data_IF_239063151773
#
_entry.id   IF_239063151773
#
_cell.length_a   1.000
_cell.length_b   1.000
_cell.length_c   1.000
_cell.angle_alpha   90.00
_cell.angle_beta   90.00
_cell.angle_gamma   90.00
#
_symmetry.space_group_name_H-M   'P 1'
#
loop_
_entity.id
_entity.type
_entity.pdbx_description
1 polymer ?
#
# COMPACT_ATOMS: atom_id res chain seq x y z
N UNK A 1 -7.31 -30.96 14.46
CA UNK A 1 -7.23 -29.12 14.72
C UNK A 1 -6.63 -28.66 13.86
N UNK A 2 -7.07 -27.84 12.71
CA UNK A 2 -6.62 -27.14 11.92
C UNK A 2 -6.43 -25.79 12.56
N UNK A 3 -5.41 -25.43 12.50
CA UNK A 3 -4.48 -24.44 12.77
C UNK A 3 -4.95 -23.52 11.94
N UNK A 4 -5.62 -22.04 11.89
CA UNK A 4 -5.60 -21.21 10.65
C UNK A 4 -4.70 -20.47 10.83
N UNK A 5 -3.57 -20.46 9.76
CA UNK A 5 -3.01 -19.68 8.96
C UNK A 5 -2.92 -17.84 8.38
N UNK A 6 -2.80 -17.40 9.14
CA UNK A 6 -3.13 -15.94 8.34
C UNK A 6 -1.48 -15.62 8.20
N UNK A 7 -1.38 -14.35 7.39
CA UNK A 7 -0.27 -13.32 6.76
C UNK A 7 -0.91 -12.12 6.82
N UNK A 8 -0.47 -11.15 7.03
CA UNK A 8 -0.54 -9.86 6.67
C UNK A 8 0.56 -9.61 6.18
N UNK A 9 0.24 -8.35 4.87
CA UNK A 9 1.43 -7.66 4.16
C UNK A 9 0.61 -6.28 4.37
N UNK A 10 1.93 -5.36 4.13
CA UNK A 10 1.77 -3.92 4.25
C UNK A 10 2.45 -3.52 2.84
N UNK A 11 1.56 -2.90 2.18
CA UNK A 11 2.15 -2.13 1.03
C UNK A 11 2.02 -0.86 0.90
N UNK A 12 2.63 0.13 0.34
CA UNK A 12 3.01 1.27 0.24
C UNK A 12 3.05 1.89 -1.40
N UNK A 13 1.90 3.00 -1.82
CA UNK A 13 1.89 3.48 -2.75
C UNK A 13 1.37 5.05 -2.86
N UNK A 14 1.28 5.33 -4.52
CA UNK A 14 0.90 6.65 -4.62
C UNK A 14 -0.31 6.21 -5.50
N UNK A 15 -0.87 7.11 -5.72
CA UNK A 15 -2.24 7.27 -6.23
C UNK A 15 -1.74 8.23 -7.75
N UNK A 16 -1.46 8.24 -8.76
CA UNK A 16 -1.02 9.25 -9.92
C UNK A 16 -1.72 9.66 -11.11
N UNK A 17 -2.94 10.31 -10.62
CA UNK A 17 -3.68 10.86 -12.45
C UNK A 17 -4.71 9.53 -12.11
N UNK A 18 -5.08 9.00 -10.96
CA UNK A 18 -6.10 7.85 -10.72
C UNK A 18 -5.83 6.49 -10.94
N UNK A 19 -4.24 6.43 -11.46
CA UNK A 19 -3.27 5.37 -11.09
C UNK A 19 -2.79 4.78 -10.33
N UNK A 20 -3.02 3.50 -9.40
CA UNK A 20 -1.93 2.96 -8.32
C UNK A 20 -0.80 2.67 -8.75
N UNK A 21 0.11 3.09 -7.99
CA UNK A 21 1.56 2.11 -7.97
C UNK A 21 2.22 1.88 -7.06
N UNK A 22 2.14 0.83 -6.75
CA UNK A 22 3.26 0.32 -5.79
C UNK A 22 4.55 0.04 -5.13
N UNK A 23 5.19 0.24 -3.93
CA UNK A 23 6.26 0.65 -3.76
C UNK A 23 6.62 -0.83 -2.78
N UNK A 24 7.59 -1.57 -2.92
CA UNK A 24 8.47 -2.62 -1.88
C UNK A 24 8.36 -1.75 -0.79
N UNK A 25 8.93 -0.68 -0.41
CA UNK A 25 9.50 0.45 0.79
C UNK A 25 9.01 1.66 1.25
N UNK A 26 8.52 2.24 2.11
CA UNK A 26 7.79 3.28 2.49
C UNK A 26 8.75 4.57 2.11
N UNK A 27 10.41 4.54 2.44
CA UNK A 27 11.23 5.31 1.62
C UNK A 27 11.01 5.56 0.62
N UNK A 28 10.85 4.45 -0.40
CA UNK A 28 10.66 4.73 -1.88
C UNK A 28 9.79 5.51 -2.28
N UNK A 29 8.45 5.08 -1.62
CA UNK A 29 7.10 5.77 -1.54
C UNK A 29 6.86 7.24 -1.49
N UNK A 30 7.92 7.22 -0.03
CA UNK A 30 8.01 9.02 -0.05
C UNK A 30 8.54 9.96 -1.06
N UNK A 31 9.99 9.19 -1.42
CA UNK A 31 10.67 9.41 -2.35
C UNK A 31 10.47 9.98 -4.01
N UNK A 32 9.43 8.76 -4.31
CA UNK A 32 9.26 9.28 -5.09
C UNK A 32 7.67 10.24 -5.25
N UNK A 33 7.39 9.98 -4.56
CA UNK A 33 5.69 10.82 -3.84
C UNK A 33 6.20 12.04 -3.85
N UNK A 34 6.83 12.34 -3.32
CA UNK A 34 7.52 14.27 -3.18
C UNK A 34 8.24 14.66 -4.64
N UNK A 35 8.75 13.75 -5.28
CA UNK A 35 9.32 13.86 -6.93
C UNK A 35 7.75 14.42 -7.93
N UNK A 36 6.54 13.40 -7.81
CA UNK A 36 5.70 13.22 -8.15
C UNK A 36 4.69 14.53 -8.22
N UNK A 37 4.90 15.11 -6.84
CA UNK A 37 3.96 16.83 -6.89
C UNK A 37 4.46 17.28 -7.53
N UNK A 38 5.17 17.46 -7.80
CA UNK A 38 5.79 18.71 -8.34
C UNK A 38 5.48 18.70 -10.22
N UNK A 39 4.95 17.20 -10.48
CA UNK A 39 4.60 17.38 -11.65
C UNK A 39 2.88 16.73 -11.96
N UNK A 40 3.07 16.82 -10.78
CA UNK A 40 1.45 16.00 -10.54
C UNK A 40 1.45 16.39 -9.27
N UNK A 41 0.52 17.10 -9.15
CA UNK A 41 -0.13 18.00 -7.51
C UNK A 41 -1.08 17.08 -6.89
N UNK A 42 -1.94 16.43 -7.40
CA UNK A 42 -3.03 15.59 -7.14
C UNK A 42 -2.40 14.26 -6.44
N UNK A 43 -0.90 14.19 -6.76
CA UNK A 43 -0.35 12.73 -6.62
C UNK A 43 -1.01 12.60 -4.55
N UNK A 44 -1.46 11.68 -4.54
CA UNK A 44 -1.93 10.96 -3.22
C UNK A 44 -0.86 9.95 -2.72
N UNK A 45 -0.23 9.75 -1.60
CA UNK A 45 0.34 8.47 -1.14
C UNK A 45 -0.86 7.72 0.07
N UNK A 46 -0.03 6.20 -0.19
CA UNK A 46 -1.41 5.53 0.74
C UNK A 46 -0.76 4.20 1.17
N UNK A 47 -0.70 3.45 2.14
CA UNK A 47 -0.49 2.35 2.79
C UNK A 47 -1.72 1.59 2.94
N UNK A 48 -1.72 -0.05 2.42
CA UNK A 48 -2.82 -1.16 2.49
C UNK A 48 -1.81 -1.78 3.33
N UNK A 49 -3.07 -2.27 4.10
CA UNK A 49 -3.14 -3.81 4.77
C UNK A 49 -3.75 -4.43 4.05
N UNK A 50 -3.45 -5.97 4.04
CA UNK A 50 -3.82 -7.05 3.86
C UNK A 50 -3.48 -8.20 4.45
N UNK A 51 -4.60 -8.66 5.26
CA UNK A 51 -4.87 -10.22 5.55
C UNK A 51 -4.81 -11.32 4.85
N UNK A 52 -4.13 -12.24 4.60
CA UNK A 52 -4.49 -13.45 3.84
C UNK A 52 -4.40 -14.46 4.74
N UNK A 53 -5.67 -15.22 4.11
CA UNK A 53 -5.60 -16.54 4.47
C UNK A 53 -4.42 -17.55 4.01
N UNK A 54 -3.38 -18.24 4.65
CA UNK A 54 -2.96 -19.57 3.63
C UNK A 54 -2.90 -20.53 4.18
N UNK A 55 -3.88 -20.65 4.93
CA UNK A 55 -4.07 -22.50 5.45
C UNK A 55 -4.37 -23.33 4.40
N UNK A 56 -4.58 -23.24 3.46
CA UNK A 56 -5.08 -24.25 2.05
C UNK A 56 -4.32 -23.90 1.02
N UNK A 57 -3.52 -24.48 0.54
CA UNK A 57 -2.88 -24.25 -0.59
C UNK A 57 -3.06 -22.22 -1.23
N UNK A 58 -4.28 -21.80 -2.24
CA UNK A 58 -3.75 -20.59 -2.68
C UNK A 58 -4.18 -19.88 -1.35
N UNK A 59 -3.38 -18.45 -1.64
CA UNK A 59 -3.88 -17.67 -0.76
C UNK A 59 -4.94 -16.63 -1.14
N UNK A 60 -6.39 -16.48 0.13
CA UNK A 60 -7.11 -15.91 -0.06
C UNK A 60 -7.17 -14.74 0.90
N UNK A 61 -7.55 -13.46 0.14
CA UNK A 61 -7.96 -11.95 1.03
C UNK A 61 -9.08 -12.45 2.01
N UNK A 62 -8.94 -12.00 3.38
CA UNK A 62 -9.66 -12.06 4.11
C UNK A 62 -10.22 -10.65 4.38
N UNK A 63 -9.42 -9.74 4.41
CA UNK A 63 -9.38 -8.31 4.74
C UNK A 63 -8.28 -7.28 4.12
N UNK A 64 -8.84 -5.75 3.86
CA UNK A 64 -7.94 -5.09 3.21
C UNK A 64 -8.48 -3.43 3.54
N UNK A 65 -7.36 -3.11 4.05
CA UNK A 65 -8.10 -1.56 4.76
C UNK A 65 -6.76 -0.66 4.28
N UNK A 66 -6.75 0.18 3.72
CA UNK A 66 -6.03 1.41 3.14
C UNK A 66 -6.15 2.49 3.89
N UNK A 67 -5.07 3.42 3.94
CA UNK A 67 -4.99 4.39 4.99
C UNK A 67 -4.47 5.65 4.22
N UNK A 68 -4.92 6.81 4.04
CA UNK A 68 -4.23 8.06 3.47
C UNK A 68 -2.96 8.08 4.03
N UNK A 69 -1.79 8.41 3.78
CA UNK A 69 -0.67 8.72 3.99
C UNK A 69 0.00 10.03 3.36
N UNK A 70 -0.91 10.96 2.56
CA UNK A 70 -0.49 11.93 1.73
C UNK A 70 0.21 12.80 2.37
N UNK A 71 0.39 12.70 3.37
CA UNK A 71 0.38 14.27 4.69
C UNK A 71 2.35 13.87 5.10
N UNK A 72 2.77 12.30 4.60
CA UNK A 72 4.39 12.33 4.31
C UNK A 72 4.82 13.06 3.31
N UNK A 73 4.21 13.27 2.20
CA UNK A 73 4.71 13.66 1.32
C UNK A 73 4.75 14.92 0.56
N UNK A 74 3.95 15.71 1.52
CA UNK A 74 2.89 17.31 1.39
C UNK A 74 3.98 18.17 2.55
N UNK A 75 5.39 17.96 2.50
CA UNK A 75 6.42 18.97 3.33
C UNK A 75 6.70 20.05 2.82
#
# INVERSE_FOLDING_TARGET
MFEAKTKTITRWGLTIRGSDVYFPKKETAIKIGTLSLKMNPETKMFEEYRLWDISYGDPRLIDEQRFDRTILIKQ
#
